data_IF_935100680615
#
_entry.id   IF_935100680615
#
_cell.length_a   1.000
_cell.length_b   1.000
_cell.length_c   1.000
_cell.angle_alpha   90.00
_cell.angle_beta   90.00
_cell.angle_gamma   90.00
#
_symmetry.space_group_name_H-M   'P 1'
#
loop_
_entity.id
_entity.type
_entity.pdbx_description
1 polymer ?
#
# COMPACT_ATOMS: atom_id res chain seq x y z
N UNK A 1 -11.16 20.84 -16.00
CA UNK A 1 -10.19 19.44 -16.53
C UNK A 1 -10.27 19.68 -18.06
N UNK A 2 -8.84 19.35 -18.42
CA UNK A 2 -8.17 20.11 -19.72
C UNK A 2 -8.70 18.23 -20.72
N UNK A 3 -8.43 19.03 -21.64
CA UNK A 3 -8.17 17.44 -22.66
C UNK A 3 -6.80 17.29 -22.50
N UNK A 4 -6.85 15.78 -23.08
CA UNK A 4 -4.85 15.35 -23.38
C UNK A 4 -4.33 16.06 -24.48
N UNK A 5 -4.99 16.83 -25.15
CA UNK A 5 -4.31 17.69 -26.44
C UNK A 5 -3.98 18.78 -25.34
N UNK A 6 -4.31 19.41 -24.59
CA UNK A 6 -4.35 20.63 -24.23
C UNK A 6 -2.93 20.05 -22.86
N UNK A 7 -3.16 18.96 -22.19
CA UNK A 7 -2.06 19.19 -21.41
C UNK A 7 -0.69 18.98 -22.30
N UNK A 8 -0.86 18.14 -23.18
CA UNK A 8 0.40 17.99 -23.74
C UNK A 8 0.75 18.75 -24.09
N UNK A 9 -0.08 20.32 -25.41
CA UNK A 9 0.43 21.64 -25.54
C UNK A 9 0.93 22.10 -24.42
N UNK A 10 0.56 21.92 -22.88
CA UNK A 10 1.11 22.73 -21.86
C UNK A 10 2.61 22.32 -22.01
N UNK A 11 2.44 20.99 -21.53
CA UNK A 11 3.73 20.23 -21.29
C UNK A 11 4.70 21.07 -22.01
N UNK A 12 4.69 20.50 -23.65
CA UNK A 12 5.77 20.59 -24.88
C UNK A 12 5.98 22.36 -24.87
N UNK A 13 5.37 23.23 -24.15
CA UNK A 13 5.47 24.62 -24.24
C UNK A 13 6.01 24.83 -22.99
N UNK A 14 5.59 24.37 -21.78
CA UNK A 14 7.17 24.67 -20.67
C UNK A 14 8.05 24.13 -20.61
N UNK A 15 8.60 23.00 -21.60
CA UNK A 15 9.28 22.58 -22.11
C UNK A 15 10.77 23.39 -23.09
N UNK A 16 10.22 24.41 -23.86
CA UNK A 16 10.29 25.40 -24.74
C UNK A 16 10.57 24.38 -26.45
N UNK A 17 9.68 23.22 -26.15
CA UNK A 17 9.83 22.35 -27.59
C UNK A 17 9.08 23.13 -28.55
N UNK A 18 9.23 22.79 -29.91
CA UNK A 18 8.65 23.12 -30.60
C UNK A 18 7.71 21.71 -31.46
N UNK A 19 6.40 22.60 -31.96
CA UNK A 19 5.92 20.79 -32.61
C UNK A 19 6.43 19.78 -33.25
N UNK A 20 7.41 20.39 -33.97
CA UNK A 20 8.37 19.91 -34.96
C UNK A 20 9.22 18.73 -34.04
N UNK A 21 9.80 19.47 -32.99
CA UNK A 21 10.54 18.23 -31.79
C UNK A 21 10.32 17.70 -31.57
N UNK A 22 8.75 17.69 -31.40
CA UNK A 22 7.83 16.21 -30.43
C UNK A 22 7.26 15.36 -31.80
N UNK A 23 6.95 16.17 -32.83
CA UNK A 23 6.80 15.25 -34.28
C UNK A 23 7.76 14.17 -34.56
N UNK A 24 8.97 14.29 -34.67
CA UNK A 24 9.72 13.86 -35.08
C UNK A 24 10.32 12.40 -35.20
N UNK A 25 9.87 11.95 -36.33
CA UNK A 25 9.76 10.40 -36.66
C UNK A 25 9.06 9.99 -35.54
N UNK A 26 7.69 10.51 -35.20
CA UNK A 26 6.42 9.74 -34.99
C UNK A 26 5.31 9.61 -35.69
N UNK A 27 5.38 11.16 -36.02
CA UNK A 27 4.10 11.42 -37.17
C UNK A 27 4.43 12.91 -37.50
N UNK A 28 3.17 13.64 -38.65
CA UNK A 28 3.60 14.54 -39.05
C UNK A 28 3.32 15.79 -38.13
N UNK A 29 4.03 17.43 -38.29
CA UNK A 29 3.18 18.11 -37.92
C UNK A 29 2.54 18.71 -37.60
N UNK A 30 1.66 18.50 -38.18
CA UNK A 30 0.10 19.06 -38.56
C UNK A 30 -0.59 18.07 -37.90
N UNK A 31 -0.33 16.85 -37.25
CA UNK A 31 -0.91 16.20 -36.54
C UNK A 31 -0.81 15.96 -35.14
N UNK A 32 -0.13 16.66 -34.47
CA UNK A 32 0.50 17.64 -33.26
C UNK A 32 -0.45 18.70 -32.96
N UNK A 33 -0.31 19.22 -33.53
CA UNK A 33 -1.26 20.56 -34.20
C UNK A 33 -2.71 20.92 -34.17
N UNK A 34 -3.29 19.58 -34.70
CA UNK A 34 -4.41 19.06 -34.60
C UNK A 34 -5.43 18.16 -33.05
N UNK A 35 -3.67 17.75 -32.27
CA UNK A 35 -3.84 16.82 -31.12
C UNK A 35 -3.82 18.16 -29.84
N UNK A 36 -3.14 18.82 -30.14
CA UNK A 36 -2.96 20.25 -28.96
C UNK A 36 -4.01 21.13 -29.26
N UNK A 37 -5.02 21.19 -30.14
CA UNK A 37 -6.32 21.82 -30.06
C UNK A 37 -7.29 20.97 -30.64
N UNK A 38 -7.35 19.86 -29.93
CA UNK A 38 -8.70 18.94 -29.82
C UNK A 38 -9.05 19.07 -31.21
N UNK A 39 -8.68 19.14 -32.16
CA UNK A 39 -9.23 18.97 -33.61
C UNK A 39 -9.60 16.85 -33.60
N UNK A 40 -7.97 16.05 -32.68
CA UNK A 40 -8.29 14.61 -33.01
C UNK A 40 -8.20 14.27 -32.07
N UNK A 41 -8.58 13.47 -31.73
CA UNK A 41 -8.34 12.67 -29.84
C UNK A 41 -7.43 11.62 -30.63
N UNK A 42 -5.86 11.74 -29.84
CA UNK A 42 -4.95 10.52 -30.40
C UNK A 42 -5.18 8.99 -29.87
N UNK A 43 -4.76 8.11 -30.67
CA UNK A 43 -4.43 6.90 -30.07
C UNK A 43 -3.93 6.76 -29.18
N UNK A 44 -3.94 5.47 -27.99
CA UNK A 44 -2.88 5.21 -27.13
C UNK A 44 -1.40 5.21 -27.44
N UNK A 45 -1.40 4.33 -28.67
CA UNK A 45 -0.06 4.76 -29.07
C UNK A 45 0.61 5.96 -29.68
N UNK A 46 -0.05 6.44 -30.11
CA UNK A 46 0.11 7.95 -30.17
C UNK A 46 0.74 8.95 -28.97
N UNK A 47 -0.31 8.64 -28.04
CA UNK A 47 0.26 9.48 -26.93
C UNK A 47 1.23 8.99 -26.29
N UNK A 48 1.38 7.43 -26.05
CA UNK A 48 2.83 6.83 -25.51
C UNK A 48 4.15 7.33 -26.31
N UNK A 49 4.00 7.93 -27.66
CA UNK A 49 4.91 7.78 -28.85
C UNK A 49 5.18 9.48 -28.08
N UNK A 50 4.37 10.32 -28.15
CA UNK A 50 4.44 12.06 -27.86
C UNK A 50 5.00 11.78 -26.13
N UNK A 51 4.55 11.58 -25.29
CA UNK A 51 5.07 11.66 -23.93
C UNK A 51 6.62 10.94 -23.71
N UNK A 52 7.12 10.04 -24.42
CA UNK A 52 8.47 9.65 -24.62
C UNK A 52 9.10 10.59 -25.16
N UNK A 53 8.88 11.47 -26.05
CA UNK A 53 9.32 12.72 -26.54
C UNK A 53 9.00 14.02 -25.71
N UNK A 54 7.88 14.41 -24.64
CA UNK A 54 7.92 15.30 -23.96
C UNK A 54 8.85 14.96 -22.28
N UNK A 55 9.42 13.68 -21.97
CA UNK A 55 9.91 13.10 -21.12
C UNK A 55 9.34 13.03 -19.95
N UNK A 56 7.95 12.63 -20.11
CA UNK A 56 6.87 12.59 -18.85
C UNK A 56 5.60 11.16 -18.44
N UNK A 57 5.57 10.82 -17.88
CA UNK A 57 4.89 9.69 -17.92
C UNK A 57 3.27 9.48 -17.83
N UNK A 58 2.42 8.50 -18.36
CA UNK A 58 1.44 8.53 -18.51
C UNK A 58 0.31 9.11 -17.48
N UNK A 59 0.66 8.59 -15.99
CA UNK A 59 0.74 9.37 -15.12
C UNK A 59 0.48 10.66 -14.33
N UNK A 60 2.11 11.54 -15.10
CA UNK A 60 2.38 12.52 -14.81
C UNK A 60 1.50 13.60 -15.89
N UNK A 61 1.45 12.84 -17.43
CA UNK A 61 0.24 13.41 -18.18
C UNK A 61 -1.02 13.59 -17.70
N UNK A 62 -1.63 12.41 -17.31
CA UNK A 62 -3.42 12.31 -16.44
C UNK A 62 -3.56 13.40 -15.36
N UNK A 63 -1.93 13.89 -14.46
CA UNK A 63 -2.24 14.86 -13.45
C UNK A 63 -1.79 15.92 -13.66
N UNK A 64 -1.58 16.26 -14.99
CA UNK A 64 -1.41 17.93 -15.30
C UNK A 64 -2.43 17.81 -16.10
N UNK A 65 -3.54 17.37 -16.19
CA UNK A 65 -4.51 17.22 -17.09
C UNK A 65 -5.36 17.46 -16.67
N UNK A 66 -5.45 17.26 -14.97
CA UNK A 66 -6.51 16.87 -14.20
C UNK A 66 -5.82 18.30 -13.03
N UNK A 67 -5.31 19.65 -13.69
CA UNK A 67 -4.58 20.96 -12.53
C UNK A 67 -3.91 20.62 -11.56
N UNK A 68 -2.69 19.59 -11.70
CA UNK A 68 -2.12 18.88 -10.84
C UNK A 68 -2.96 18.52 -9.49
N UNK A 69 -3.96 17.94 -9.96
CA UNK A 69 -4.61 17.11 -8.84
C UNK A 69 -4.99 15.66 -9.49
N UNK A 70 -5.33 15.12 -7.99
CA UNK A 70 -5.62 13.25 -8.57
C UNK A 70 -7.13 13.73 -8.37
N UNK A 71 -8.27 12.97 -8.97
CA UNK A 71 -9.41 12.50 -8.86
C UNK A 71 -10.01 12.29 -7.48
N UNK A 72 -11.00 12.23 -6.58
CA UNK A 72 -11.60 11.62 -5.80
C UNK A 72 -10.84 10.44 -5.25
N UNK A 73 -11.47 9.79 -6.16
CA UNK A 73 -11.44 8.10 -6.47
C UNK A 73 -9.97 8.16 -6.00
N UNK A 74 -8.95 8.29 -6.92
CA UNK A 74 -7.50 8.24 -7.08
C UNK A 74 -6.79 8.54 -5.47
N UNK A 75 -7.07 9.43 -5.02
CA UNK A 75 -7.19 10.64 -3.56
C UNK A 75 -7.53 9.15 -2.41
N UNK A 76 -8.50 8.66 -2.54
CA UNK A 76 -8.70 7.65 -1.72
C UNK A 76 -7.79 6.40 -1.60
N UNK A 77 -7.50 5.72 -2.89
CA UNK A 77 -6.69 4.68 -2.88
C UNK A 77 -5.63 5.29 -2.60
N UNK A 78 -4.75 6.46 -2.64
CA UNK A 78 -3.19 6.69 -2.56
C UNK A 78 -3.74 6.71 -0.99
N UNK A 79 -4.22 7.48 -0.19
CA UNK A 79 -4.49 7.51 0.82
C UNK A 79 -4.59 5.77 1.57
N UNK A 80 -5.05 5.52 1.28
CA UNK A 80 -5.30 3.58 1.55
C UNK A 80 -3.76 3.22 1.68
N UNK A 81 -3.23 3.59 0.04
CA UNK A 81 -2.22 2.33 0.00
C UNK A 81 -1.17 3.30 1.16
N UNK A 82 -0.84 4.36 1.72
CA UNK A 82 -0.36 5.24 2.67
C UNK A 82 -0.04 4.60 4.24
N UNK A 83 -1.61 3.84 4.36
CA UNK A 83 -1.98 3.74 6.10
C UNK A 83 -0.56 2.53 6.28
N UNK A 84 0.05 2.96 7.45
CA UNK A 84 1.11 2.21 7.62
C UNK A 84 0.37 1.24 8.93
N UNK A 85 -0.58 1.62 9.47
CA UNK A 85 -0.81 0.69 10.75
C UNK A 85 -2.31 1.37 10.96
N UNK A 86 -2.76 -0.70 11.44
CA UNK A 86 -4.36 -0.47 11.89
C UNK A 86 -4.52 1.01 12.96
N UNK A 87 -4.15 1.30 14.00
CA UNK A 87 -3.89 2.10 14.51
C UNK A 87 -4.15 3.81 14.01
N UNK A 88 -3.97 3.98 13.23
CA UNK A 88 -4.53 5.26 12.75
C UNK A 88 -5.61 5.80 12.36
N UNK A 89 -6.42 5.21 13.84
CA UNK A 89 -8.02 5.29 13.39
C UNK A 89 -8.82 6.60 13.19
N UNK A 90 -7.96 7.72 13.30
CA UNK A 90 -8.65 8.86 12.59
C UNK A 90 -8.62 9.21 11.38
N UNK A 91 -7.56 9.19 10.51
CA UNK A 91 -6.98 8.55 9.18
C UNK A 91 -7.43 7.77 8.41
N UNK A 92 -7.89 6.18 9.11
CA UNK A 92 -8.79 5.49 8.62
C UNK A 92 -10.57 5.75 8.92
N UNK A 93 -11.18 6.33 9.48
CA UNK A 93 -12.04 6.88 9.46
C UNK A 93 -12.85 8.01 8.49
N UNK A 94 -11.46 9.11 8.22
CA UNK A 94 -11.63 9.98 7.19
C UNK A 94 -11.82 9.21 5.54
N UNK A 95 -10.69 8.16 5.88
CA UNK A 95 -10.93 7.72 4.49
C UNK A 95 -11.82 6.76 4.03
N UNK A 96 -12.83 6.05 5.64
CA UNK A 96 -14.04 5.61 5.37
C UNK A 96 -15.10 6.36 4.71
N UNK A 97 -15.20 7.97 5.90
CA UNK A 97 -15.91 8.40 5.24
C UNK A 97 -16.26 8.89 3.54
N UNK A 98 -15.15 9.03 3.25
CA UNK A 98 -14.59 9.75 1.47
C UNK A 98 -15.13 8.74 0.48
N UNK A 99 -15.17 7.32 1.45
CA UNK A 99 -15.87 6.15 0.29
C UNK A 99 -16.98 6.07 0.32
N UNK A 100 -17.76 6.72 1.69
CA UNK A 100 -19.36 6.69 1.82
C UNK A 100 -19.61 7.77 0.67
N UNK A 101 -19.16 8.58 1.15
CA UNK A 101 -19.61 9.78 0.38
C UNK A 101 -19.04 9.59 -1.49
N UNK A 102 -18.28 9.19 -1.94
CA UNK A 102 -18.13 8.81 -3.35
C UNK A 102 -18.87 7.47 -3.77
N UNK A 103 -19.20 6.46 -2.90
CA UNK A 103 -20.09 5.56 -3.60
C UNK A 103 -21.84 6.00 -3.49
N UNK A 104 -21.95 6.73 -2.76
CA UNK A 104 -23.81 7.24 -3.17
C UNK A 104 -23.87 7.77 -4.46
N UNK A 105 -22.93 8.50 -5.25
CA UNK A 105 -22.83 8.65 -6.31
C UNK A 105 -22.04 7.84 -7.74
N UNK A 106 -21.51 6.32 -7.20
CA UNK A 106 -20.70 5.39 -7.88
C UNK A 106 -20.64 4.05 -7.16
N UNK A 107 -21.76 4.19 -6.76
CA UNK A 107 -22.28 2.61 -6.40
C UNK A 107 -21.55 1.34 -6.62
N UNK A 108 -21.33 1.66 -7.80
CA UNK A 108 -20.63 0.06 -8.73
C UNK A 108 -19.22 0.02 -8.88
N UNK A 109 -18.38 1.00 -7.79
CA UNK A 109 -16.99 0.93 -7.78
C UNK A 109 -16.64 -0.25 -6.64
N UNK A 110 -16.10 -1.41 -6.81
CA UNK A 110 -16.08 -2.51 -6.39
C UNK A 110 -15.15 -2.20 -5.13
N UNK A 111 -13.58 -1.64 -6.03
CA UNK A 111 -12.77 -1.34 -4.91
C UNK A 111 -13.03 -1.01 -4.34
N UNK A 112 -13.65 0.72 -4.17
CA UNK A 112 -13.46 1.53 -3.14
C UNK A 112 -14.74 0.97 -1.97
N UNK A 113 -15.39 -0.04 -2.63
CA UNK A 113 -16.44 -0.83 -1.14
C UNK A 113 -15.57 -1.64 -0.85
N UNK A 114 -14.52 -2.37 -1.45
CA UNK A 114 -14.17 -3.43 -1.41
C UNK A 114 -12.79 -2.67 0.27
N UNK A 115 -12.35 -1.50 -0.44
CA UNK A 115 -11.02 -0.58 0.69
C UNK A 115 -12.10 -0.21 1.58
N UNK A 116 -13.42 0.28 1.56
CA UNK A 116 -14.48 1.15 2.93
C UNK A 116 -14.26 -0.27 3.87
N UNK A 117 -15.17 -1.49 3.47
CA UNK A 117 -15.00 -3.00 4.12
C UNK A 117 -13.28 -3.18 5.07
N UNK A 118 -12.85 -3.37 4.02
CA UNK A 118 -11.09 -3.59 4.41
C UNK A 118 -11.28 -2.39 6.02
N UNK A 119 -11.10 -1.11 5.68
CA UNK A 119 -11.03 -0.14 6.83
C UNK A 119 -12.24 -0.32 7.76
N UNK A 120 -13.13 -0.41 7.88
CA UNK A 120 -14.57 -1.12 8.90
C UNK A 120 -14.00 -2.48 9.71
N UNK A 121 -13.54 -3.22 8.93
CA UNK A 121 -13.07 -4.97 9.81
C UNK A 121 -11.75 -3.99 10.39
N UNK A 122 -10.89 -3.03 10.04
CA UNK A 122 -9.91 -2.73 10.71
C UNK A 122 -10.35 -1.95 12.45
N UNK A 123 -11.34 -0.98 12.21
CA UNK A 123 -11.92 -1.11 13.63
C UNK A 123 -12.76 -1.37 14.56
N UNK A 124 -12.81 -2.75 13.86
CA UNK A 124 -13.86 -3.48 14.36
C UNK A 124 -12.72 -4.46 15.55
N UNK A 125 -11.44 -4.65 15.28
CA UNK A 125 -10.34 -5.50 15.70
C UNK A 125 -9.63 -4.61 16.70
N UNK A 126 -9.71 -2.95 16.38
CA UNK A 126 -9.31 -2.33 17.68
C UNK A 126 -10.30 -1.94 18.85
N UNK A 127 -11.62 -2.90 18.60
CA UNK A 127 -12.45 -2.85 19.31
C UNK A 127 -12.70 -4.59 20.02
N UNK A 128 -12.07 -5.35 19.75
CA UNK A 128 -12.16 -6.62 19.45
C UNK A 128 -12.99 -7.19 19.10
N UNK A 129 -13.81 -7.35 18.35
CA UNK A 129 -14.80 -7.36 17.46
C UNK A 129 -14.40 -8.16 16.11
N UNK A 130 -13.70 -9.60 16.44
CA UNK A 130 -12.76 -10.35 16.03
C UNK A 130 -14.11 -11.02 14.17
N UNK A 131 -15.35 -11.34 15.28
CA UNK A 131 -16.10 -12.64 14.56
C UNK A 131 -16.74 -11.16 13.45
N UNK A 132 -16.69 -10.28 13.87
CA UNK A 132 -17.36 -9.08 13.03
C UNK A 132 -17.15 -8.67 11.45
N UNK A 133 -15.62 -8.61 12.21
CA UNK A 133 -14.45 -8.11 11.09
C UNK A 133 -14.10 -9.61 10.11
N UNK A 134 -14.23 -10.61 10.50
CA UNK A 134 -14.10 -11.83 9.87
C UNK A 134 -15.05 -11.80 8.87
N UNK A 135 -16.31 -11.78 9.13
CA UNK A 135 -17.85 -11.28 8.71
C UNK A 135 -17.85 -10.41 7.51
N UNK A 136 -17.34 -8.93 7.64
CA UNK A 136 -17.29 -8.10 6.92
C UNK A 136 -16.43 -8.64 5.66
N UNK A 137 -15.14 -9.38 5.75
CA UNK A 137 -13.99 -9.61 4.95
C UNK A 137 -14.23 -10.82 4.09
N UNK A 138 -15.37 -11.76 4.84
CA UNK A 138 -15.36 -12.58 3.95
C UNK A 138 -15.46 -13.00 2.44
N UNK A 139 -16.73 -11.89 1.89
CA UNK A 139 -16.66 -11.50 0.62
C UNK A 139 -15.60 -11.38 -0.43
N UNK A 140 -14.74 -10.28 0.20
CA UNK A 140 -13.16 -9.86 -0.47
C UNK A 140 -12.63 -11.14 -0.74
N UNK A 141 -12.20 -11.95 0.44
CA UNK A 141 -11.46 -13.13 0.52
C UNK A 141 -11.77 -14.08 -0.67
N UNK A 142 -13.18 -14.73 -0.42
CA UNK A 142 -13.86 -15.55 -1.17
C UNK A 142 -13.97 -14.84 -2.50
N UNK A 143 -13.69 -14.08 -3.06
CA UNK A 143 -13.04 -13.38 -4.61
C UNK A 143 -12.02 -13.79 -4.59
N UNK A 144 -11.01 -13.06 -3.84
CA UNK A 144 -9.65 -13.23 -4.29
C UNK A 144 -9.11 -14.41 -4.27
N UNK A 145 -9.56 -15.37 -3.42
CA UNK A 145 -9.02 -16.96 -3.38
C UNK A 145 -8.97 -17.27 -4.52
N UNK A 146 -9.64 -17.45 -5.34
CA UNK A 146 -10.20 -17.55 -6.97
C UNK A 146 -9.32 -17.23 -7.96
N UNK A 147 -8.41 -16.13 -7.51
CA UNK A 147 -7.50 -15.26 -8.59
C UNK A 147 -6.33 -16.03 -8.58
N UNK A 148 -5.78 -16.47 -9.90
CA UNK A 148 -4.59 -17.13 -10.00
C UNK A 148 -3.25 -16.23 -10.10
N UNK A 149 -3.56 -15.06 -10.36
CA UNK A 149 -2.36 -14.17 -10.55
C UNK A 149 -2.97 -13.21 -10.05
N UNK A 150 -2.99 -12.19 -9.24
CA UNK A 150 -3.02 -11.10 -8.54
C UNK A 150 -2.04 -9.79 -9.24
N UNK A 151 -3.37 -8.64 -9.74
CA UNK A 151 -2.60 -7.19 -10.06
C UNK A 151 -2.25 -6.69 -8.93
N UNK A 152 -1.57 -5.69 -8.62
CA UNK A 152 -0.95 -4.86 -7.65
C UNK A 152 -2.09 -4.45 -6.52
N UNK A 153 -3.12 -4.25 -7.02
CA UNK A 153 -3.99 -3.56 -6.34
C UNK A 153 -4.81 -5.03 -5.61
N UNK A 154 -5.17 -6.44 -6.42
CA UNK A 154 -5.24 -7.59 -5.53
C UNK A 154 -3.90 -7.71 -4.30
N UNK A 155 -2.94 -7.86 -4.27
CA UNK A 155 -1.78 -7.72 -3.67
C UNK A 155 -1.88 -6.73 -2.41
N UNK A 156 -2.12 -5.62 -2.48
CA UNK A 156 -2.31 -4.51 -1.73
C UNK A 156 -3.47 -4.72 -0.50
N UNK A 157 -4.53 -5.31 -1.10
CA UNK A 157 -6.39 -5.59 -0.66
C UNK A 157 -6.01 -6.77 0.32
N UNK A 158 -5.18 -7.82 -0.30
CA UNK A 158 -5.06 -9.01 0.33
C UNK A 158 -4.35 -9.04 1.41
N UNK A 159 -3.38 -8.28 1.57
CA UNK A 159 -2.33 -7.89 2.97
C UNK A 159 -2.76 -7.12 3.99
N UNK A 160 -3.68 -6.46 3.68
CA UNK A 160 -4.86 -5.87 4.73
C UNK A 160 -5.61 -6.90 5.32
N UNK A 161 -6.07 -7.97 4.70
CA UNK A 161 -7.50 -8.76 5.35
C UNK A 161 -6.92 -9.86 5.40
N UNK A 162 -5.72 -10.76 5.01
CA UNK A 162 -5.04 -12.15 5.34
C UNK A 162 -5.00 -12.89 6.69
N UNK A 163 -4.77 -11.67 7.51
CA UNK A 163 -4.78 -12.00 8.74
C UNK A 163 -6.05 -12.06 9.77
N UNK A 164 -7.26 -11.94 8.87
CA UNK A 164 -8.70 -12.54 9.46
C UNK A 164 -8.98 -13.85 9.28
N UNK A 165 -7.78 -14.63 8.49
CA UNK A 165 -8.46 -16.35 8.18
C UNK A 165 -7.56 -17.07 8.99
N UNK A 166 -8.21 -17.98 9.82
CA UNK A 166 -7.71 -19.39 9.81
C UNK A 166 -6.31 -19.55 9.58
N UNK A 167 -5.13 -20.20 10.52
CA UNK A 167 -4.14 -20.14 10.52
C UNK A 167 -3.37 -21.23 9.22
N UNK A 168 -4.50 -22.47 8.88
CA UNK A 168 -4.36 -23.20 7.64
C UNK A 168 -4.34 -22.89 6.64
N UNK A 169 -4.58 -21.57 6.29
CA UNK A 169 -5.27 -20.54 4.97
C UNK A 169 -4.00 -20.35 5.07
N UNK A 170 -3.63 -19.17 5.95
CA UNK A 170 -2.41 -18.09 6.25
C UNK A 170 -1.35 -18.98 5.87
N UNK A 171 -1.15 -20.08 6.52
CA UNK A 171 0.15 -20.70 6.30
C UNK A 171 0.44 -21.21 4.75
N UNK A 172 -0.63 -21.72 3.73
CA UNK A 172 -0.73 -22.02 2.69
C UNK A 172 -0.23 -20.99 1.57
N UNK A 173 -1.00 -20.04 1.96
CA UNK A 173 -1.09 -18.80 1.14
C UNK A 173 0.50 -17.48 1.16
N UNK A 174 0.53 -17.46 2.56
CA UNK A 174 1.75 -16.28 2.54
C UNK A 174 2.71 -16.89 1.42
N UNK A 175 3.14 -18.24 1.17
CA UNK A 175 4.28 -18.45 0.30
C UNK A 175 3.82 -17.78 -0.99
N UNK A 176 2.82 -18.40 -1.57
CA UNK A 176 2.49 -17.58 -2.89
C UNK A 176 2.32 -16.17 -2.92
N UNK A 177 1.51 -15.47 -2.00
CA UNK A 177 1.47 -14.02 -1.96
C UNK A 177 2.93 -13.02 -2.29
N UNK A 178 3.82 -13.92 -1.26
CA UNK A 178 5.17 -13.27 -1.12
C UNK A 178 5.93 -13.38 -2.58
N UNK A 179 5.48 -14.58 -3.68
CA UNK A 179 6.19 -14.61 -4.94
C UNK A 179 5.19 -13.61 -5.92
N UNK A 180 4.31 -13.50 -5.36
CA UNK A 180 3.30 -12.46 -6.23
C UNK A 180 4.02 -10.92 -6.19
N UNK A 181 4.52 -10.72 -4.76
CA UNK A 181 4.72 -9.04 -4.43
C UNK A 181 6.13 -9.34 -4.92
N UNK A 182 7.14 -10.30 -5.31
CA UNK A 182 8.11 -10.00 -6.04
C UNK A 182 8.02 -9.75 -7.67
N UNK A 183 7.05 -10.48 -8.26
CA UNK A 183 7.20 -10.02 -9.63
C UNK A 183 6.34 -8.54 -9.21
N UNK A 184 6.45 -7.67 -9.13
CA UNK A 184 5.96 -6.29 -8.67
C UNK A 184 6.78 -5.49 -8.30
N UNK A 185 7.91 -6.33 -8.02
CA UNK A 185 8.82 -5.26 -6.85
C UNK A 185 9.67 -4.04 -7.68
N UNK A 186 9.77 -4.54 -8.70
CA UNK A 186 10.57 -3.78 -9.89
C UNK A 186 9.67 -2.63 -10.11
N UNK A 187 8.52 -2.52 -10.22
CA UNK A 187 7.28 -1.52 -10.63
C UNK A 187 7.25 -0.52 -9.25
N UNK A 188 6.78 -1.47 -8.24
CA UNK A 188 6.54 -0.65 -6.84
C UNK A 188 7.38 -0.92 -5.94
N UNK A 189 8.33 0.08 -5.55
CA UNK A 189 9.07 -0.23 -3.99
C UNK A 189 8.30 -0.19 -3.18
N UNK A 190 7.11 0.36 -3.09
CA UNK A 190 6.58 0.45 -1.96
C UNK A 190 5.92 -0.82 -1.23
N UNK A 191 5.77 -1.80 -2.08
CA UNK A 191 6.09 -2.93 -1.67
C UNK A 191 6.64 -3.73 -0.94
N UNK A 192 7.75 -3.20 -0.58
CA UNK A 192 8.78 -3.59 0.19
C UNK A 192 7.87 -3.42 1.87
N UNK A 193 7.86 -2.30 1.91
CA UNK A 193 7.08 -2.42 3.36
C UNK A 193 6.27 -3.16 3.40
N UNK A 194 5.43 -3.23 2.50
CA UNK A 194 4.28 -4.21 2.69
C UNK A 194 4.50 -5.83 2.75
N UNK A 195 5.86 -6.29 2.46
CA UNK A 195 6.60 -7.51 1.93
C UNK A 195 6.73 -7.59 3.58
N UNK A 196 7.69 -6.71 4.03
CA UNK A 196 8.07 -6.85 5.50
C UNK A 196 6.98 -6.88 6.79
N UNK A 197 6.06 -6.19 6.71
CA UNK A 197 4.97 -5.59 7.36
C UNK A 197 4.29 -7.44 7.69
N UNK A 198 3.57 -7.91 6.38
CA UNK A 198 2.99 -9.27 6.00
C UNK A 198 4.22 -10.39 6.72
N UNK A 199 5.29 -10.15 6.63
CA UNK A 199 6.36 -11.33 7.23
C UNK A 199 6.50 -10.91 8.93
N UNK A 200 6.35 -9.59 9.04
CA UNK A 200 6.19 -9.71 10.43
C UNK A 200 4.71 -9.74 11.30
N UNK A 201 3.27 -9.48 10.89
CA UNK A 201 2.55 -10.29 10.89
C UNK A 201 1.94 -11.99 10.73
N UNK A 202 3.13 -12.64 9.69
CA UNK A 202 3.09 -13.92 9.62
C UNK A 202 3.87 -14.29 10.56
N UNK A 203 5.22 -13.53 11.44
CA UNK A 203 5.99 -14.35 12.78
C UNK A 203 4.72 -13.98 13.66
N UNK A 204 4.22 -13.17 13.86
CA UNK A 204 3.19 -12.92 15.45
C UNK A 204 2.38 -14.13 15.47
N UNK A 205 1.44 -13.98 14.43
CA UNK A 205 0.65 -15.19 14.49
C UNK A 205 0.57 -16.61 14.71
N UNK A 206 1.97 -16.76 13.89
CA UNK A 206 2.53 -18.24 13.96
C UNK A 206 3.58 -18.68 15.54
N UNK A 207 4.35 -17.11 16.32
CA UNK A 207 4.59 -17.31 16.88
C UNK A 207 4.66 -18.74 18.53
N UNK A 208 3.45 -18.93 18.30
CA UNK A 208 3.28 -19.98 19.55
C UNK A 208 2.74 -20.84 18.70
N UNK A 209 2.75 -21.35 17.16
CA UNK A 209 2.65 -22.88 16.89
C UNK A 209 3.19 -23.39 15.94
N UNK A 210 4.15 -22.23 15.28
CA UNK A 210 5.44 -22.99 14.29
C UNK A 210 6.21 -21.72 14.41
N UNK A 211 7.84 -22.17 15.12
CA UNK A 211 9.32 -21.61 15.28
C UNK A 211 9.61 -21.70 14.20
N UNK A 212 9.92 -22.66 13.50
CA UNK A 212 10.58 -22.36 11.42
C UNK A 212 9.94 -21.32 11.15
N UNK A 213 8.40 -21.44 10.93
CA UNK A 213 8.06 -20.14 10.12
C UNK A 213 7.95 -18.69 11.10
N UNK A 214 7.96 -18.56 12.48
CA UNK A 214 8.31 -17.49 12.85
C UNK A 214 9.97 -17.02 12.74
N UNK A 215 10.39 -17.98 12.36
CA UNK A 215 12.24 -17.81 12.72
C UNK A 215 12.69 -17.18 11.17
N UNK A 216 12.37 -17.79 10.20
CA UNK A 216 12.13 -17.36 8.81
C UNK A 216 11.86 -16.11 8.55
N UNK A 217 10.59 -15.97 8.96
CA UNK A 217 9.64 -14.61 8.76
C UNK A 217 10.25 -13.62 8.75
N UNK A 218 10.61 -13.50 10.49
CA UNK A 218 11.40 -12.25 11.35
C UNK A 218 12.83 -12.34 10.59
N UNK A 219 13.47 -13.25 10.04
CA UNK A 219 15.13 -12.59 9.38
C UNK A 219 14.86 -11.96 7.95
N UNK A 220 13.64 -12.88 7.25
CA UNK A 220 13.46 -11.98 5.93
C UNK A 220 12.74 -10.50 6.60
N UNK A 221 12.13 -9.90 7.31
CA UNK A 221 11.41 -8.87 7.59
C UNK A 221 12.66 -7.77 7.80
N UNK A 222 13.85 -8.60 9.03
CA UNK A 222 14.88 -7.88 8.94
C UNK A 222 15.70 -7.36 7.87
N UNK A 223 15.67 -8.70 7.58
CA UNK A 223 16.27 -8.26 5.79
C UNK A 223 16.32 -6.80 5.21
N UNK A 224 14.87 -6.88 4.57
CA UNK A 224 14.10 -6.07 3.97
C UNK A 224 14.03 -5.11 4.88
N UNK A 225 13.74 -4.77 5.80
CA UNK A 225 13.58 -3.56 6.84
C UNK A 225 14.97 -2.83 6.82
N UNK A 226 16.15 -2.99 6.92
CA UNK A 226 17.49 -2.44 7.28
C UNK A 226 17.71 -2.06 5.44
N UNK A 227 17.37 -2.90 4.41
CA UNK A 227 17.69 -2.75 3.02
C UNK A 227 16.60 -1.17 2.57
N UNK A 228 15.46 -1.18 3.35
CA UNK A 228 14.74 0.02 2.97
C UNK A 228 14.49 1.50 3.85
N UNK A 229 15.39 1.12 4.60
CA UNK A 229 15.71 1.81 6.35
C UNK A 229 14.47 1.84 6.69
N UNK A 230 13.65 1.10 7.03
CA UNK A 230 12.05 1.33 7.59
C UNK A 230 12.53 0.29 9.21
N UNK A 231 13.21 1.75 9.98
CA UNK A 231 13.83 1.28 11.28
C UNK A 231 12.47 1.26 12.44
N UNK A 232 11.40 1.20 12.15
CA UNK A 232 10.03 1.10 12.58
C UNK A 232 10.01 -0.28 12.71
N UNK A 233 9.94 -1.00 11.32
CA UNK A 233 9.90 -2.50 10.97
C UNK A 233 11.10 -3.22 11.62
N UNK A 234 11.51 -2.78 11.17
CA UNK A 234 13.25 -3.40 11.93
C UNK A 234 13.19 -3.31 13.49
N UNK A 235 12.66 -2.52 14.38
CA UNK A 235 12.44 -2.56 15.68
C UNK A 235 11.83 -3.49 15.73
N UNK A 236 10.42 -3.53 15.64
CA UNK A 236 9.52 -4.73 15.31
C UNK A 236 9.99 -5.86 15.35
N UNK A 237 10.19 -6.45 14.53
CA UNK A 237 11.04 -7.53 14.05
C UNK A 237 12.15 -7.90 14.97
N UNK A 238 12.99 -7.07 15.70
CA UNK A 238 14.27 -7.25 16.75
C UNK A 238 13.29 -7.49 18.16
N UNK A 239 12.13 -7.10 18.44
CA UNK A 239 11.78 -7.01 19.56
C UNK A 239 10.91 -8.16 19.66
N UNK A 240 10.23 -8.63 18.43
CA UNK A 240 9.40 -10.12 18.20
C UNK A 240 11.02 -11.14 18.31
N UNK A 241 11.70 -11.20 17.55
CA UNK A 241 12.47 -12.09 17.59
C UNK A 241 13.08 -12.19 18.94
N UNK A 242 13.80 -11.19 19.89
CA UNK A 242 13.41 -11.70 21.60
C UNK A 242 12.73 -11.90 22.40
N UNK A 243 11.55 -11.82 21.93
CA UNK A 243 10.68 -12.67 22.80
C UNK A 243 10.91 -13.94 22.07
N UNK A 244 10.47 -14.31 21.27
CA UNK A 244 10.51 -15.70 20.51
C UNK A 244 11.51 -15.97 21.18
N UNK A 245 12.52 -15.97 21.31
CA UNK A 245 14.04 -16.27 21.66
C UNK A 245 14.24 -15.89 22.89
N UNK A 246 13.78 -15.63 24.14
CA UNK A 246 13.79 -15.22 25.00
C UNK A 246 15.37 -14.21 25.14
N UNK A 247 16.11 -13.87 24.01
CA UNK A 247 17.05 -12.61 24.15
C UNK A 247 16.80 -11.04 24.97
N UNK A 248 16.84 -10.70 25.85
CA UNK A 248 16.84 -9.63 26.65
C UNK A 248 17.41 -8.21 25.36
N UNK A 249 18.31 -8.87 24.91
CA UNK A 249 19.30 -8.02 24.25
C UNK A 249 18.96 -7.15 23.16
N UNK A 250 18.08 -8.21 22.19
CA UNK A 250 17.40 -8.01 21.19
C UNK A 250 16.07 -6.93 21.66
N UNK A 251 15.58 -7.34 22.56
CA UNK A 251 14.22 -6.87 23.04
C UNK A 251 14.86 -5.02 23.25
N UNK A 252 16.21 -4.87 24.08
CA UNK A 252 16.44 -3.84 24.77
C UNK A 252 17.13 -3.13 23.07
N UNK A 253 17.91 -3.70 22.21
CA UNK A 253 17.97 -3.29 21.07
C UNK A 253 16.85 -2.28 20.21
N UNK A 254 15.96 -2.89 20.45
CA UNK A 254 14.43 -2.83 19.42
C UNK A 254 13.86 -1.43 20.51
N UNK A 255 13.95 -1.83 21.53
CA UNK A 255 13.14 -0.26 21.98
C UNK A 255 13.70 0.92 21.86
N UNK A 256 15.50 1.17 22.02
CA UNK A 256 16.37 2.15 21.72
C UNK A 256 16.01 2.38 20.14
N UNK A 257 16.02 1.87 19.40
CA UNK A 257 15.22 2.30 17.81
C UNK A 257 13.85 2.75 18.10
N UNK A 258 13.62 2.40 18.97
CA UNK A 258 11.93 2.96 18.66
C UNK A 258 11.86 4.21 19.68
N UNK A 259 12.58 4.48 20.64
CA UNK A 259 12.86 5.17 21.14
C UNK A 259 13.50 7.09 20.30
N UNK A 260 14.33 6.45 19.51
CA UNK A 260 15.13 7.32 18.81
C UNK A 260 14.60 7.69 17.66
N UNK A 261 13.65 6.88 17.07
CA UNK A 261 12.52 7.14 16.10
C UNK A 261 11.09 7.94 16.92
N UNK A 262 11.29 8.22 17.71
CA UNK A 262 9.73 8.68 18.54
C UNK A 262 8.69 7.80 18.17
N UNK A 263 8.62 6.21 18.16
CA UNK A 263 7.47 5.50 18.26
C UNK A 263 7.59 5.01 19.45
N UNK A 264 7.06 5.59 21.06
CA UNK A 264 7.06 4.92 21.67
C UNK A 264 5.68 4.52 22.03
N UNK A 265 4.72 5.00 21.10
CA UNK A 265 3.51 3.98 20.79
C UNK A 265 3.05 2.72 20.42
N UNK A 266 4.20 2.53 19.35
CA UNK A 266 4.49 1.07 19.22
C UNK A 266 4.84 0.23 19.98
N UNK A 267 6.06 0.97 20.81
CA UNK A 267 6.62 0.15 21.82
C UNK A 267 5.79 -0.19 23.05
N UNK A 268 4.99 1.04 23.39
CA UNK A 268 4.13 0.43 24.73
C UNK A 268 3.09 -0.70 24.05
N UNK A 269 2.47 -0.72 23.12
CA UNK A 269 1.64 -1.78 22.07
C UNK A 269 2.28 -3.56 22.68
N UNK A 270 3.52 -3.64 21.83
CA UNK A 270 4.73 -4.14 22.21
C UNK A 270 4.76 -4.72 23.72
N UNK A 271 4.86 -4.19 24.64
CA UNK A 271 4.86 -4.09 26.49
C UNK A 271 3.55 -4.71 26.49
N UNK A 272 2.58 -4.28 25.94
CA UNK A 272 1.08 -4.38 26.67
C UNK A 272 1.05 -5.94 26.47
N UNK A 273 1.26 -6.23 25.13
CA UNK A 273 1.02 -7.71 24.63
C UNK A 273 1.87 -8.91 25.10
N UNK A 274 3.28 -8.26 25.02
CA UNK A 274 3.66 -9.66 25.22
C UNK A 274 4.48 -9.27 27.33
N UNK A 275 4.67 -8.34 27.67
CA UNK A 275 4.91 -7.85 29.25
C UNK A 275 4.24 -7.21 30.32
N UNK A 276 3.04 -7.56 30.00
CA UNK A 276 1.65 -6.79 30.72
C UNK A 276 2.11 -5.98 32.01
N UNK A 277 3.00 -6.74 32.92
CA UNK A 277 3.10 -6.53 34.37
C UNK A 277 4.63 -5.46 34.35
N UNK A 278 5.45 -5.03 33.00
CA UNK A 278 6.09 -4.04 32.92
C UNK A 278 5.60 -2.47 32.06
N UNK A 279 4.14 -2.80 31.49
CA UNK A 279 3.45 -1.23 30.89
C UNK A 279 3.07 -0.63 32.36
N UNK A 280 2.59 -1.17 33.26
CA UNK A 280 1.61 -0.43 34.81
C UNK A 280 2.51 0.70 35.38
N UNK A 281 3.57 0.50 34.71
CA UNK A 281 4.78 1.59 35.58
C UNK A 281 5.03 3.03 34.82
N UNK A 282 3.81 3.26 33.83
CA UNK A 282 4.37 4.42 32.92
C UNK A 282 2.82 4.71 32.94
N UNK A 283 2.17 5.37 33.80
CA UNK A 283 1.33 6.13 34.12
C UNK A 283 1.55 7.99 34.40
N UNK A 284 1.22 8.90 33.91
CA UNK A 284 1.45 10.01 34.31
C UNK A 284 2.80 11.32 33.35
#
# INVERSE_FOLDING_TARGET
>A
MKTYGAAIRQIRKNKSLSQSDVSNNILARTTISKIENNNITPTITTVESIIVKLDVTMDELRYIKNDYQLSIREEIIADFFKLVSNTQTELIMNIITRCDNYLDNNSKDSLLEDIRLALKAALLLTNNEVELAQKLVKPIWERLANIDHFSLIEIRLVCNILFYFPLDVIEKFVPRLLIMIDKYNALDKSLNPLKAALLINTATIFMQHNSAITTSSLNAATIIAKEINRFDLLASAYYLQGVSTNDPSLIEKAKNIFLAIEKEAILFQFEEEYFPDCAENITY
#
